data_IF_981042447448
#
_entry.id   IF_981042447448
#
_cell.length_a   1.000
_cell.length_b   1.000
_cell.length_c   1.000
_cell.angle_alpha   90.00
_cell.angle_beta   90.00
_cell.angle_gamma   90.00
#
_symmetry.space_group_name_H-M   'P 1'
#
loop_
_entity.id
_entity.type
_entity.pdbx_description
1 polymer ?
#
# COMPACT_ATOMS: atom_id res chain seq x y z
N UNK A 1 25.08 -14.76 58.10
CA UNK A 1 25.71 -13.20 58.55
C UNK A 1 25.89 -12.50 57.34
N UNK A 2 25.83 -11.36 57.20
CA UNK A 2 26.05 -9.56 57.26
C UNK A 2 27.28 -9.30 55.95
N UNK A 3 26.91 -8.85 55.26
CA UNK A 3 26.19 -7.09 55.17
C UNK A 3 25.76 -6.87 53.99
N UNK A 4 24.91 -6.17 53.92
CA UNK A 4 24.81 -5.14 52.52
C UNK A 4 25.43 -3.90 52.87
N UNK A 5 25.92 -3.11 51.99
CA UNK A 5 26.45 -2.09 51.79
C UNK A 5 25.64 -1.23 50.50
N UNK A 6 24.82 -0.41 50.98
CA UNK A 6 24.16 0.93 49.90
C UNK A 6 24.58 1.86 49.58
N UNK A 7 24.57 2.53 48.57
CA UNK A 7 25.54 3.51 48.35
C UNK A 7 24.66 4.74 48.64
N UNK A 8 25.13 5.94 49.26
CA UNK A 8 24.76 7.53 49.90
C UNK A 8 24.34 8.08 48.12
N UNK A 9 22.87 8.90 48.47
CA UNK A 9 22.61 9.43 47.77
C UNK A 9 22.79 11.10 47.97
N UNK A 10 23.63 11.81 47.44
CA UNK A 10 23.64 13.08 46.85
C UNK A 10 24.14 13.69 45.59
N UNK A 11 24.09 15.08 45.08
CA UNK A 11 23.00 16.09 45.25
C UNK A 11 22.80 16.29 44.08
N UNK A 12 21.17 17.05 44.00
CA UNK A 12 20.48 17.44 43.28
C UNK A 12 21.08 19.03 42.93
N UNK A 13 21.90 19.57 41.68
CA UNK A 13 21.99 20.53 41.47
C UNK A 13 20.62 21.06 40.72
N UNK A 14 20.02 21.73 41.21
CA UNK A 14 18.85 22.12 39.90
C UNK A 14 19.34 23.72 39.06
N UNK A 15 19.73 23.34 37.80
CA UNK A 15 19.76 24.88 37.16
C UNK A 15 18.88 25.29 36.86
N UNK A 16 18.83 26.17 36.91
CA UNK A 16 17.35 27.15 36.29
C UNK A 16 17.87 27.46 35.11
N UNK A 17 16.46 27.17 34.64
CA UNK A 17 16.06 27.72 33.04
C UNK A 17 16.30 29.37 32.85
N UNK A 18 17.46 29.67 32.09
CA UNK A 18 17.08 31.00 31.49
C UNK A 18 16.76 31.25 30.05
N UNK A 19 15.42 31.17 30.06
CA UNK A 19 14.45 31.71 29.06
C UNK A 19 15.05 32.68 28.38
N UNK A 20 15.52 32.67 26.81
CA UNK A 20 16.13 33.96 26.10
C UNK A 20 15.20 35.39 26.04
N UNK A 21 14.95 36.26 26.17
CA UNK A 21 14.01 37.18 25.64
C UNK A 21 13.54 37.55 24.35
N UNK A 22 12.38 37.72 23.87
CA UNK A 22 11.83 37.91 23.03
C UNK A 22 12.39 39.50 22.40
N UNK A 23 13.04 38.83 21.22
CA UNK A 23 12.88 40.73 20.10
C UNK A 23 11.57 40.81 19.77
N UNK A 24 11.21 42.13 20.26
CA UNK A 24 10.06 42.99 19.79
C UNK A 24 10.58 43.10 18.48
N UNK A 25 9.14 42.99 17.26
CA UNK A 25 9.52 43.95 16.19
C UNK A 25 8.93 45.27 16.02
N UNK A 26 9.57 45.82 15.12
CA UNK A 26 9.75 47.97 14.93
C UNK A 26 8.33 47.34 14.02
N UNK A 27 7.85 48.94 13.84
CA UNK A 27 6.50 49.30 13.34
C UNK A 27 6.43 49.62 11.95
N UNK A 28 5.45 49.06 10.91
CA UNK A 28 5.10 49.90 10.00
C UNK A 28 5.80 50.60 8.77
N UNK A 29 5.73 49.68 7.70
CA UNK A 29 5.66 50.39 6.44
C UNK A 29 4.24 50.08 5.87
N UNK A 30 3.24 51.00 5.38
CA UNK A 30 2.06 50.65 4.83
C UNK A 30 2.53 50.44 3.06
N UNK A 31 1.86 49.29 2.88
CA UNK A 31 2.04 48.85 0.82
C UNK A 31 0.59 48.80 0.67
N UNK A 32 0.13 49.72 0.02
CA UNK A 32 -1.47 49.48 -0.68
C UNK A 32 -1.76 48.23 -1.13
N UNK A 33 -2.98 47.85 -0.72
CA UNK A 33 -3.91 46.70 -1.90
C UNK A 33 -3.96 47.16 -2.96
N UNK A 34 -2.98 46.15 -3.79
CA UNK A 34 -3.56 46.02 -4.89
C UNK A 34 -4.58 45.10 -5.18
N UNK A 35 -5.70 45.34 -5.35
CA UNK A 35 -7.22 44.47 -5.61
C UNK A 35 -6.78 43.29 -5.80
N UNK A 36 -7.36 42.32 -5.42
CA UNK A 36 -7.83 41.28 -5.80
C UNK A 36 -8.67 41.30 -7.21
N UNK A 37 -8.28 41.22 -8.41
CA UNK A 37 -9.40 40.87 -9.28
C UNK A 37 -9.79 39.38 -9.54
N UNK A 38 -10.79 39.74 -8.50
CA UNK A 38 -11.84 38.67 -8.11
C UNK A 38 -12.87 38.56 -9.76
N UNK A 39 -11.85 37.30 -10.75
CA UNK A 39 -12.88 36.84 -11.24
C UNK A 39 -13.94 36.65 -11.28
N UNK A 40 -15.07 37.09 -11.36
CA UNK A 40 -16.57 36.30 -11.23
C UNK A 40 -16.68 34.85 -12.20
N UNK A 41 -16.64 34.25 -11.76
CA UNK A 41 -17.46 32.83 -12.42
C UNK A 41 -18.51 32.60 -13.03
N UNK A 42 -19.48 32.85 -14.18
CA UNK A 42 -20.50 33.63 -14.02
C UNK A 42 -21.19 31.83 -14.15
N UNK A 43 -21.99 31.70 -12.56
CA UNK A 43 -22.58 30.20 -13.00
C UNK A 43 -23.71 30.51 -13.76
N UNK A 44 -24.06 29.67 -14.70
CA UNK A 44 -24.91 29.67 -15.75
C UNK A 44 -26.35 28.18 -15.28
N UNK A 45 -27.21 28.89 -14.66
CA UNK A 45 -28.04 27.54 -13.78
C UNK A 45 -28.90 27.24 -15.41
N UNK A 46 -28.06 26.00 -16.22
CA UNK A 46 -28.84 25.28 -17.29
C UNK A 46 -28.22 24.22 -17.58
N UNK A 47 -28.25 23.17 -17.45
CA UNK A 47 -27.35 21.92 -17.86
C UNK A 47 -27.27 21.85 -19.16
N UNK A 48 -25.92 22.61 -19.91
CA UNK A 48 -25.28 22.78 -21.03
C UNK A 48 -24.24 23.29 -20.56
N UNK A 49 -23.21 21.91 -20.29
CA UNK A 49 -21.72 22.27 -20.32
C UNK A 49 -21.03 22.58 -21.46
N UNK A 50 -21.41 23.39 -22.48
CA UNK A 50 -20.60 23.74 -23.12
C UNK A 50 -19.07 24.22 -23.44
N UNK A 51 -18.68 23.73 -23.77
CA UNK A 51 -16.97 22.85 -24.22
C UNK A 51 -16.38 24.73 -24.61
N UNK A 52 -16.59 25.25 -23.79
CA UNK A 52 -15.55 27.06 -23.69
C UNK A 52 -14.53 26.93 -23.47
N UNK A 53 -13.13 26.40 -24.25
CA UNK A 53 -12.70 26.48 -24.07
C UNK A 53 -10.94 25.60 -24.34
N UNK A 54 -11.28 25.30 -26.18
CA UNK A 54 -10.18 24.72 -26.40
C UNK A 54 -9.17 25.77 -26.56
N UNK A 55 -8.14 26.03 -25.93
CA UNK A 55 -7.06 26.43 -26.12
C UNK A 55 -6.34 25.35 -26.94
N UNK A 56 -6.41 26.02 -28.23
CA UNK A 56 -5.53 25.93 -29.29
C UNK A 56 -4.42 24.44 -29.10
N UNK A 57 -4.64 23.55 -28.16
CA UNK A 57 -3.49 22.48 -28.43
C UNK A 57 -4.01 21.91 -29.97
N UNK A 58 -2.52 21.43 -30.44
CA UNK A 58 -2.36 20.46 -31.40
C UNK A 58 -3.08 18.91 -30.82
N UNK A 59 -4.31 18.60 -31.60
CA UNK A 59 -5.08 17.69 -31.15
C UNK A 59 -4.35 16.42 -30.37
N UNK A 60 -3.11 16.22 -30.70
CA UNK A 60 -2.32 14.99 -30.10
C UNK A 60 -0.66 15.29 -30.49
N UNK A 61 -0.45 16.17 -29.87
CA UNK A 61 1.31 16.45 -30.07
C UNK A 61 2.09 15.60 -29.05
N UNK A 62 2.71 14.84 -29.85
CA UNK A 62 3.74 14.01 -28.81
C UNK A 62 4.64 14.58 -27.59
N UNK A 63 4.30 16.19 -27.63
CA UNK A 63 5.18 16.91 -26.76
C UNK A 63 4.32 17.28 -25.97
N UNK A 64 2.91 16.92 -25.88
CA UNK A 64 1.92 17.74 -25.05
C UNK A 64 1.42 16.31 -24.05
N UNK A 65 1.57 15.31 -24.52
CA UNK A 65 1.42 14.36 -23.59
C UNK A 65 2.03 13.70 -22.52
N UNK A 66 0.98 13.68 -21.53
CA UNK A 66 1.37 13.61 -19.97
C UNK A 66 0.23 12.27 -19.34
N UNK A 67 0.66 11.81 -18.17
CA UNK A 67 0.31 11.25 -17.30
C UNK A 67 -1.01 12.04 -16.61
N UNK A 68 -1.96 10.98 -16.37
CA UNK A 68 -3.22 11.81 -15.80
C UNK A 68 -3.03 12.47 -14.09
N UNK A 69 -2.27 11.80 -13.36
CA UNK A 69 -1.62 12.80 -11.87
C UNK A 69 0.21 12.60 -12.59
N UNK A 70 0.45 13.55 -11.92
CA UNK A 70 1.86 13.90 -11.88
C UNK A 70 2.79 12.73 -11.49
N UNK A 71 3.61 12.56 -11.82
CA UNK A 71 5.04 11.71 -11.71
C UNK A 71 5.69 11.79 -10.03
N UNK A 72 5.65 11.36 -9.12
CA UNK A 72 6.35 11.67 -7.69
C UNK A 72 7.59 11.74 -7.83
N UNK A 73 8.14 13.27 -8.04
CA UNK A 73 9.82 13.31 -8.44
C UNK A 73 10.82 12.93 -7.34
N UNK A 74 11.48 12.06 -7.64
CA UNK A 74 12.90 11.40 -6.85
C UNK A 74 13.64 12.80 -6.13
N UNK A 75 13.32 12.17 -4.56
CA UNK A 75 14.40 13.32 -3.99
C UNK A 75 15.67 12.50 -4.04
N UNK A 76 16.89 13.37 -4.57
CA UNK A 76 17.98 13.41 -4.48
C UNK A 76 18.82 14.12 -3.22
N UNK A 77 19.80 13.10 -2.98
CA UNK A 77 20.05 13.56 -1.63
C UNK A 77 21.36 14.23 -1.86
N UNK A 78 21.66 14.39 -0.42
CA UNK A 78 23.23 15.40 -1.06
C UNK A 78 23.30 16.54 -1.86
N UNK A 79 22.49 17.07 -2.02
CA UNK A 79 22.35 18.10 -2.73
C UNK A 79 21.95 19.49 -2.32
N UNK A 80 22.81 20.56 -1.54
CA UNK A 80 22.41 21.30 -0.86
C UNK A 80 21.41 21.38 0.62
N UNK A 81 21.02 22.60 1.18
CA UNK A 81 20.77 22.00 2.28
C UNK A 81 18.93 22.79 2.14
N UNK A 82 18.54 23.52 1.41
CA UNK A 82 16.91 23.75 0.87
C UNK A 82 16.31 22.40 0.43
N UNK A 83 17.24 21.31 0.27
CA UNK A 83 16.77 19.86 -0.13
C UNK A 83 16.07 19.79 1.30
N UNK A 84 16.56 19.96 2.20
CA UNK A 84 16.14 18.97 3.65
C UNK A 84 17.13 17.83 3.97
N UNK A 85 17.71 17.16 2.89
CA UNK A 85 18.60 15.70 3.15
C UNK A 85 19.59 16.29 2.43
N UNK A 86 20.31 17.26 2.37
CA UNK A 86 21.45 17.68 2.17
C UNK A 86 22.76 17.76 3.36
N UNK A 87 22.78 17.99 4.37
CA UNK A 87 24.33 17.46 5.36
C UNK A 87 24.38 15.58 5.87
N UNK A 88 23.63 15.25 5.79
CA UNK A 88 23.30 14.04 6.24
C UNK A 88 22.74 12.88 5.27
N UNK A 89 22.39 13.39 4.18
CA UNK A 89 21.50 12.76 3.09
C UNK A 89 20.35 11.75 4.23
N UNK A 90 19.97 12.08 5.23
CA UNK A 90 19.02 11.17 6.34
C UNK A 90 19.90 9.73 6.74
N UNK A 91 20.97 9.87 7.25
CA UNK A 91 21.56 8.83 7.56
C UNK A 91 22.25 8.81 9.05
N UNK A 92 21.61 10.48 9.45
CA UNK A 92 22.35 10.57 10.74
C UNK A 92 23.85 11.00 10.78
N UNK A 93 24.52 11.10 12.29
CA UNK A 93 25.79 11.56 12.51
C UNK A 93 26.67 10.02 12.72
N UNK A 94 27.86 10.58 13.10
CA UNK A 94 28.63 9.34 12.95
C UNK A 94 28.49 8.29 13.91
N UNK A 95 27.09 6.74 13.70
CA UNK A 95 26.90 5.73 14.03
C UNK A 95 27.32 4.77 12.74
N UNK A 96 27.16 3.56 13.02
CA UNK A 96 27.24 2.23 11.87
C UNK A 96 26.55 2.33 10.86
N UNK A 97 24.95 2.73 10.64
CA UNK A 97 24.07 3.07 9.86
C UNK A 97 24.72 4.51 9.29
N UNK A 98 25.58 5.19 9.29
CA UNK A 98 25.77 6.52 8.28
C UNK A 98 26.89 5.75 7.73
N UNK A 99 27.84 4.87 8.58
CA UNK A 99 29.28 4.40 7.91
C UNK A 99 28.71 3.40 6.85
N UNK A 100 27.68 2.50 7.34
CA UNK A 100 27.78 1.63 6.47
C UNK A 100 26.17 0.75 6.60
N UNK A 101 26.21 -0.83 6.36
CA UNK A 101 25.01 -1.37 7.04
C UNK A 101 25.24 -2.18 7.74
N UNK A 102 23.98 -2.40 8.49
CA UNK A 102 23.92 -3.74 9.65
C UNK A 102 23.38 -5.21 8.90
N UNK A 103 23.46 -6.03 9.57
CA UNK A 103 23.01 -7.23 9.14
C UNK A 103 21.13 -7.71 9.48
N UNK A 104 20.78 -8.08 8.39
CA UNK A 104 19.05 -8.16 8.97
C UNK A 104 19.48 -9.48 9.91
N UNK A 105 18.67 -8.74 11.16
CA UNK A 105 18.42 -9.81 11.76
C UNK A 105 19.39 -9.93 13.42
N UNK A 106 19.86 -8.72 13.58
CA UNK A 106 20.81 -8.84 14.60
C UNK A 106 20.20 -7.83 15.24
N UNK A 107 20.06 -8.58 16.44
CA UNK A 107 19.45 -7.42 18.11
C UNK A 107 20.48 -6.80 18.78
N UNK A 108 21.81 -6.42 18.46
CA UNK A 108 22.04 -6.18 19.24
C UNK A 108 23.43 -6.87 20.06
N UNK A 109 23.68 -7.63 19.89
CA UNK A 109 24.17 -8.89 21.20
C UNK A 109 23.37 -9.93 21.54
N UNK A 110 22.12 -9.73 21.90
CA UNK A 110 20.85 -10.47 22.09
C UNK A 110 20.96 -11.91 21.03
N UNK A 111 20.87 -12.86 21.91
CA UNK A 111 19.98 -14.44 20.96
C UNK A 111 19.01 -13.71 19.85
N UNK A 112 18.96 -13.98 18.76
CA UNK A 112 17.75 -13.55 17.99
C UNK A 112 16.76 -14.56 17.71
N UNK A 113 15.11 -13.79 18.12
CA UNK A 113 14.37 -14.44 18.27
C UNK A 113 13.96 -15.81 17.46
N UNK A 114 14.47 -15.89 16.07
CA UNK A 114 14.47 -16.76 14.92
C UNK A 114 15.17 -18.08 15.59
N UNK A 115 16.31 -18.29 16.67
CA UNK A 115 16.89 -18.88 17.45
C UNK A 115 16.52 -19.55 18.99
N UNK A 116 15.72 -18.64 19.75
CA UNK A 116 15.06 -18.57 20.57
C UNK A 116 13.39 -19.51 20.74
N UNK A 117 12.84 -19.45 19.51
CA UNK A 117 11.48 -19.85 19.59
C UNK A 117 11.85 -21.08 18.97
N UNK A 118 11.14 -22.15 19.63
CA UNK A 118 11.70 -23.51 18.81
C UNK A 118 10.92 -23.51 17.56
N UNK A 119 11.49 -24.42 16.50
CA UNK A 119 11.02 -24.74 15.30
C UNK A 119 9.28 -25.72 15.53
N UNK A 120 8.60 -25.05 15.36
CA UNK A 120 7.16 -25.86 15.56
C UNK A 120 6.61 -26.33 13.90
N UNK A 121 6.46 -27.92 14.36
CA UNK A 121 6.00 -28.64 12.71
C UNK A 121 6.95 -28.29 11.74
N UNK A 122 6.76 -28.87 10.50
CA UNK A 122 6.83 -28.77 9.32
C UNK A 122 6.52 -28.65 8.32
N UNK A 123 6.60 -28.02 7.17
CA UNK A 123 5.19 -27.91 5.71
C UNK A 123 5.74 -29.21 5.45
N UNK A 124 4.60 -29.98 4.89
CA UNK A 124 4.29 -31.04 4.25
C UNK A 124 4.62 -30.83 2.65
N UNK A 125 5.74 -31.50 2.44
CA UNK A 125 6.08 -31.15 1.44
C UNK A 125 5.25 -32.16 -0.27
N UNK A 126 4.69 -32.90 0.48
CA UNK A 126 3.69 -33.64 -0.49
C UNK A 126 2.16 -33.12 -0.52
N UNK A 127 1.93 -32.62 0.48
CA UNK A 127 0.45 -31.33 0.42
C UNK A 127 -0.28 -31.21 -1.09
N UNK A 128 -1.20 -31.54 -1.16
CA UNK A 128 -1.79 -31.46 -2.64
C UNK A 128 -2.64 -30.08 -2.60
N UNK A 129 -2.24 -29.25 -3.33
CA UNK A 129 -3.12 -28.05 -3.57
C UNK A 129 -4.26 -27.86 -4.81
N UNK A 130 -5.70 -27.68 -4.33
CA UNK A 130 -6.47 -27.54 -4.93
C UNK A 130 -6.58 -26.16 -5.29
N UNK A 131 -7.45 -25.68 -6.43
CA UNK A 131 -8.33 -24.26 -6.52
C UNK A 131 -9.51 -24.55 -6.11
N UNK A 132 -9.85 -23.70 -5.24
CA UNK A 132 -11.68 -23.23 -5.08
C UNK A 132 -12.58 -23.23 -6.05
N UNK A 133 -13.47 -23.88 -6.22
CA UNK A 133 -14.43 -22.93 -6.90
C UNK A 133 -15.89 -23.22 -6.40
N UNK A 134 -16.54 -22.16 -5.90
CA UNK A 134 -17.71 -21.95 -5.30
C UNK A 134 -19.06 -22.24 -6.28
N UNK A 135 -19.97 -22.96 -5.87
CA UNK A 135 -20.95 -23.18 -6.83
C UNK A 135 -22.28 -22.04 -7.09
N UNK A 136 -21.63 -21.17 -6.57
CA UNK A 136 -22.52 -19.64 -6.79
C UNK A 136 -21.45 -18.95 -8.28
N UNK A 137 -20.32 -19.22 -8.09
CA UNK A 137 -19.96 -18.67 -9.10
C UNK A 137 -19.80 -19.31 -10.63
N UNK A 138 -20.20 -20.86 -10.72
CA UNK A 138 -20.88 -21.71 -11.80
C UNK A 138 -22.27 -21.64 -12.19
N UNK A 139 -23.04 -20.78 -10.82
CA UNK A 139 -24.36 -20.87 -11.08
C UNK A 139 -24.40 -19.13 -11.98
N UNK A 140 -23.25 -18.50 -11.33
CA UNK A 140 -23.18 -17.01 -12.45
C UNK A 140 -22.49 -17.02 -14.04
N UNK A 141 -21.95 -18.06 -13.97
CA UNK A 141 -21.19 -18.29 -15.35
C UNK A 141 -22.46 -18.80 -16.45
N UNK A 142 -22.84 -19.90 -15.97
CA UNK A 142 -24.18 -20.45 -16.48
C UNK A 142 -25.08 -19.42 -17.26
N UNK A 143 -25.66 -18.43 -16.13
CA UNK A 143 -27.12 -17.29 -16.11
C UNK A 143 -26.22 -16.69 -16.86
N UNK A 144 -25.04 -15.98 -17.32
CA UNK A 144 -24.15 -15.63 -18.59
C UNK A 144 -23.97 -16.27 -19.47
N UNK A 145 -24.48 -17.57 -20.01
CA UNK A 145 -24.47 -18.03 -20.81
C UNK A 145 -22.88 -18.84 -21.46
N UNK A 146 -21.77 -18.82 -20.41
CA UNK A 146 -20.53 -18.83 -20.63
C UNK A 146 -20.18 -20.09 -20.28
N UNK A 147 -21.47 -21.26 -19.80
CA UNK A 147 -21.26 -22.44 -19.44
C UNK A 147 -22.20 -23.30 -19.82
N UNK A 148 -22.63 -24.54 -20.49
CA UNK A 148 -23.68 -25.09 -20.51
C UNK A 148 -24.22 -25.82 -19.78
N UNK A 149 -25.79 -25.90 -18.83
CA UNK A 149 -26.20 -26.51 -18.00
C UNK A 149 -26.52 -27.91 -18.04
N UNK A 150 -26.46 -28.39 -19.63
CA UNK A 150 -26.88 -29.57 -20.18
C UNK A 150 -25.92 -30.79 -20.41
N UNK A 151 -24.85 -29.81 -20.50
CA UNK A 151 -22.89 -30.60 -20.89
C UNK A 151 -22.56 -31.26 -19.47
N UNK A 152 -21.51 -31.99 -20.02
CA UNK A 152 -20.19 -32.25 -18.37
C UNK A 152 -19.51 -31.14 -18.30
N UNK A 153 -19.62 -30.69 -17.45
CA UNK A 153 -19.08 -29.77 -16.16
C UNK A 153 -17.54 -29.73 -16.57
N UNK A 154 -16.23 -30.43 -17.29
CA UNK A 154 -14.73 -30.70 -16.80
C UNK A 154 -14.23 -29.46 -16.45
N UNK A 155 -12.99 -29.75 -15.36
CA UNK A 155 -11.60 -28.81 -15.67
C UNK A 155 -11.68 -27.83 -16.69
N UNK A 156 -11.19 -28.22 -17.64
CA UNK A 156 -11.03 -27.38 -18.54
C UNK A 156 -12.01 -26.46 -19.36
N UNK A 157 -13.68 -27.08 -18.93
CA UNK A 157 -14.81 -26.45 -19.12
C UNK A 157 -14.12 -24.58 -18.29
N UNK A 158 -14.38 -25.22 -17.33
CA UNK A 158 -14.00 -24.05 -15.71
C UNK A 158 -13.05 -22.93 -16.36
N UNK A 159 -12.22 -23.72 -16.45
CA UNK A 159 -11.00 -22.59 -17.27
C UNK A 159 -11.36 -21.80 -18.18
N UNK A 160 -11.76 -22.40 -18.94
CA UNK A 160 -11.81 -21.10 -20.56
C UNK A 160 -13.09 -20.24 -20.42
N UNK A 161 -14.37 -20.78 -19.22
CA UNK A 161 -15.16 -19.88 -18.46
C UNK A 161 -14.57 -18.61 -17.88
N UNK A 162 -13.34 -18.95 -17.40
CA UNK A 162 -12.72 -18.26 -16.36
C UNK A 162 -13.28 -18.23 -14.75
N UNK A 163 -13.69 -19.57 -14.86
CA UNK A 163 -14.27 -19.66 -13.37
C UNK A 163 -12.94 -20.17 -12.16
N UNK A 164 -11.73 -20.75 -13.04
CA UNK A 164 -10.92 -21.07 -12.26
C UNK A 164 -9.49 -19.77 -12.92
N UNK A 165 -8.59 -19.81 -12.14
CA UNK A 165 -7.28 -19.38 -12.10
C UNK A 165 -6.33 -19.72 -13.93
N UNK A 166 -5.51 -19.02 -13.93
CA UNK A 166 -4.84 -19.42 -15.06
C UNK A 166 -3.57 -20.77 -14.74
N UNK A 167 -3.53 -20.73 -13.29
CA UNK A 167 -2.26 -22.16 -12.79
C UNK A 167 -3.05 -23.01 -12.06
N UNK A 168 -3.38 -23.79 -12.49
CA UNK A 168 -4.38 -25.47 -11.68
C UNK A 168 -2.85 -26.20 -11.52
N UNK A 169 -2.67 -26.43 -10.01
CA UNK A 169 -1.87 -27.27 -9.69
C UNK A 169 -2.27 -28.81 -9.66
N UNK A 170 -2.70 -29.12 -8.34
CA UNK A 170 -2.90 -30.59 -8.34
C UNK A 170 -4.84 -30.83 -8.87
N UNK A 171 -5.39 -29.54 -8.91
CA UNK A 171 -6.81 -29.35 -9.70
C UNK A 171 -7.64 -29.00 -9.07
N UNK A 172 -8.83 -29.16 -8.95
CA UNK A 172 -10.13 -28.05 -8.76
C UNK A 172 -10.96 -28.96 -7.98
N UNK A 173 -11.22 -28.13 -6.56
CA UNK A 173 -12.12 -28.53 -5.17
C UNK A 173 -13.45 -27.70 -5.38
N UNK A 174 -14.03 -28.53 -6.02
CA UNK A 174 -15.91 -27.37 -5.65
C UNK A 174 -16.07 -27.46 -4.03
N UNK A 175 -16.74 -26.43 -3.84
CA UNK A 175 -17.05 -25.58 -2.88
C UNK A 175 -18.37 -25.28 -2.58
N UNK A 176 -19.25 -25.36 -1.62
CA UNK A 176 -20.78 -25.30 -1.57
C UNK A 176 -21.44 -23.76 -1.09
N UNK A 177 -20.69 -22.42 -1.57
CA UNK A 177 -20.44 -21.24 -1.27
C UNK A 177 -21.52 -21.04 -2.74
N UNK A 178 -22.69 -20.84 -1.96
CA UNK A 178 -23.69 -19.72 -3.09
C UNK A 178 -24.75 -21.00 -3.39
N UNK A 179 -24.60 -22.14 -2.94
CA UNK A 179 -25.30 -23.49 -3.40
C UNK A 179 -27.05 -23.02 -3.95
N UNK A 180 -27.63 -22.18 -2.96
CA UNK A 180 -28.96 -21.60 -3.33
C UNK A 180 -28.88 -21.11 -4.44
N UNK A 181 -28.42 -20.48 -5.55
CA UNK A 181 -28.49 -20.15 -6.87
C UNK A 181 -28.37 -20.83 -7.78
N UNK A 182 -28.36 -22.21 -7.62
CA UNK A 182 -28.41 -23.22 -8.10
C UNK A 182 -29.40 -23.84 -8.30
N UNK A 183 -30.58 -23.12 -9.73
CA UNK A 183 -31.73 -23.85 -9.79
C UNK A 183 -31.91 -25.52 -10.54
N UNK A 184 -30.96 -25.56 -11.51
CA UNK A 184 -31.17 -26.84 -12.62
C UNK A 184 -29.98 -27.53 -12.34
N UNK A 185 -30.21 -28.75 -12.56
CA UNK A 185 -29.08 -30.02 -12.76
C UNK A 185 -27.76 -29.79 -13.38
N UNK A 186 -27.23 -30.16 -12.58
CA UNK A 186 -25.88 -29.75 -13.18
C UNK A 186 -25.03 -31.06 -13.35
N UNK A 187 -24.45 -31.29 -13.91
CA UNK A 187 -23.30 -32.33 -14.29
C UNK A 187 -21.57 -32.07 -14.28
N UNK A 188 -21.25 -32.74 -13.04
CA UNK A 188 -19.83 -32.15 -12.99
C UNK A 188 -18.56 -32.99 -12.63
N UNK A 189 -17.27 -32.66 -13.48
CA UNK A 189 -16.43 -33.31 -13.19
C UNK A 189 -15.13 -32.66 -12.45
N UNK A 190 -14.82 -33.28 -11.48
CA UNK A 190 -13.83 -32.27 -10.17
C UNK A 190 -13.09 -33.53 -9.59
N UNK A 191 -11.83 -32.80 -9.44
CA UNK A 191 -10.93 -33.85 -8.45
C UNK A 191 -11.17 -33.99 -7.01
N UNK A 192 -11.34 -32.80 -6.42
CA UNK A 192 -12.23 -33.17 -4.88
C UNK A 192 -13.58 -32.50 -4.68
N UNK A 193 -14.32 -32.71 -4.09
CA UNK A 193 -15.89 -32.05 -3.49
C UNK A 193 -15.87 -31.63 -1.79
N UNK A 194 -16.59 -30.59 -0.95
CA UNK A 194 -16.31 -30.77 0.11
C UNK A 194 -17.66 -30.94 0.29
#
# INVERSE_FOLDING_TARGET
>A
MIRRILPSISSVSSHFLKTKPICSPSPLHHFHSLQSLQCSNPINKNGSLWFQGIRSYSLLSLNDLRDNVPRKQKTRKGRGIGSGKGKTAGRGHKGQKARGNGKLGFEGGQTPMRRRLPKRGFKNPFSLTFQPVGLGKIANLINAGKIDSHELITMKTLKDAGAIGKQIEDGVRLMGRGAEQIKWPIHLEVKALT
#
